data_IF_455023456950
#
_entry.id   IF_455023456950
#
_cell.length_a   1.000
_cell.length_b   1.000
_cell.length_c   1.000
_cell.angle_alpha   90.00
_cell.angle_beta   90.00
_cell.angle_gamma   90.00
#
_symmetry.space_group_name_H-M   'P 1'
#
loop_
_entity.id
_entity.type
_entity.pdbx_description
1 polymer ?
#
# COMPACT_ATOMS: atom_id res chain seq x y z
N UNK A 1 56.98 -29.01 -41.06
CA UNK A 1 56.28 -28.94 -41.71
C UNK A 1 54.52 -29.04 -40.63
N UNK A 2 54.50 -30.30 -40.24
CA UNK A 2 53.34 -30.84 -39.21
C UNK A 2 53.04 -28.56 -37.89
N UNK A 3 54.09 -28.44 -37.63
CA UNK A 3 53.75 -27.18 -36.57
C UNK A 3 53.16 -26.08 -37.14
N UNK A 4 53.17 -26.11 -38.71
CA UNK A 4 52.42 -24.75 -39.19
C UNK A 4 51.10 -24.91 -39.01
N UNK A 5 50.51 -26.78 -39.92
CA UNK A 5 49.45 -26.69 -39.73
C UNK A 5 48.31 -27.05 -38.80
N UNK A 6 48.51 -27.11 -37.91
CA UNK A 6 48.31 -26.74 -36.58
C UNK A 6 47.94 -25.64 -35.92
N UNK A 7 49.04 -24.23 -36.12
CA UNK A 7 48.82 -23.33 -35.92
C UNK A 7 47.95 -22.04 -37.01
N UNK A 8 47.69 -22.53 -37.78
CA UNK A 8 46.51 -22.22 -38.62
C UNK A 8 44.79 -22.66 -38.24
N UNK A 9 45.26 -24.16 -38.03
CA UNK A 9 43.61 -24.28 -37.75
C UNK A 9 43.57 -24.03 -36.55
N UNK A 10 44.12 -23.76 -35.07
CA UNK A 10 43.41 -23.06 -33.95
C UNK A 10 43.12 -21.30 -34.16
N UNK A 11 43.74 -20.55 -35.52
CA UNK A 11 43.51 -19.08 -35.24
C UNK A 11 42.02 -19.20 -36.39
N UNK A 12 42.41 -19.86 -37.27
CA UNK A 12 40.46 -20.49 -37.86
C UNK A 12 39.41 -20.53 -36.22
N UNK A 13 39.64 -21.15 -35.78
CA UNK A 13 38.48 -22.00 -34.68
C UNK A 13 38.38 -20.33 -33.98
N UNK A 14 39.44 -19.34 -33.66
CA UNK A 14 39.33 -18.58 -32.80
C UNK A 14 38.43 -17.03 -33.62
N UNK A 15 38.28 -17.18 -34.90
CA UNK A 15 37.43 -16.05 -35.41
C UNK A 15 36.12 -16.48 -35.51
N UNK A 16 35.19 -17.70 -35.25
CA UNK A 16 34.02 -18.12 -35.47
C UNK A 16 33.08 -17.96 -33.86
N UNK A 17 33.70 -17.35 -32.96
CA UNK A 17 33.31 -17.27 -32.04
C UNK A 17 32.63 -16.25 -31.50
N UNK A 18 31.84 -15.50 -32.68
CA UNK A 18 30.30 -14.63 -32.20
C UNK A 18 29.67 -14.46 -30.80
N UNK A 19 30.35 -14.59 -29.76
CA UNK A 19 29.56 -14.37 -28.66
C UNK A 19 28.92 -13.01 -28.26
N UNK A 20 28.19 -12.00 -29.08
CA UNK A 20 27.41 -11.14 -28.92
C UNK A 20 26.22 -10.96 -29.29
N UNK A 21 25.22 -11.36 -27.84
CA UNK A 21 24.22 -10.82 -27.80
C UNK A 21 24.21 -9.78 -28.88
N UNK A 22 23.25 -9.26 -29.54
CA UNK A 22 22.94 -8.50 -30.67
C UNK A 22 22.35 -7.02 -29.98
N UNK A 23 23.38 -6.25 -28.79
CA UNK A 23 23.10 -5.17 -27.87
C UNK A 23 23.61 -4.22 -29.85
N UNK A 24 23.14 -3.60 -30.24
CA UNK A 24 23.40 -2.25 -31.38
C UNK A 24 23.80 -2.80 -32.27
N UNK A 25 22.96 -3.55 -33.23
CA UNK A 25 23.80 -4.19 -34.76
C UNK A 25 22.28 -4.67 -35.43
N UNK A 26 22.57 -3.83 -36.62
CA UNK A 26 21.56 -4.58 -38.35
C UNK A 26 21.36 -6.04 -38.02
N UNK A 27 22.83 -7.07 -37.54
CA UNK A 27 22.30 -8.24 -37.77
C UNK A 27 22.53 -9.30 -36.37
N UNK A 28 21.84 -9.39 -35.58
CA UNK A 28 21.88 -10.28 -34.22
C UNK A 28 22.21 -11.39 -34.34
N UNK A 29 23.39 -12.38 -34.56
CA UNK A 29 23.51 -13.43 -34.71
C UNK A 29 23.59 -14.39 -33.69
N UNK A 30 22.67 -13.78 -32.11
CA UNK A 30 22.61 -14.78 -31.29
C UNK A 30 21.30 -14.30 -30.34
N UNK A 31 20.84 -15.20 -29.88
CA UNK A 31 19.58 -15.31 -28.81
C UNK A 31 20.03 -14.68 -27.10
N UNK A 32 19.51 -13.65 -26.55
CA UNK A 32 19.94 -13.20 -25.19
C UNK A 32 18.98 -14.09 -24.30
N UNK A 33 19.37 -15.14 -23.75
CA UNK A 33 18.63 -16.16 -22.90
C UNK A 33 19.30 -15.70 -21.21
N UNK A 34 18.37 -15.12 -20.67
CA UNK A 34 18.75 -14.58 -19.33
C UNK A 34 17.80 -15.79 -18.34
N UNK A 35 18.14 -16.41 -17.68
CA UNK A 35 17.71 -17.68 -17.11
C UNK A 35 17.77 -17.23 -15.17
N UNK A 36 18.14 -16.09 -14.85
CA UNK A 36 18.16 -15.46 -13.86
C UNK A 36 17.09 -14.33 -13.70
N UNK A 37 17.52 -13.02 -12.51
CA UNK A 37 16.62 -11.91 -12.22
C UNK A 37 17.83 -10.74 -12.58
N UNK A 38 16.63 -10.14 -13.11
CA UNK A 38 17.54 -8.87 -13.27
C UNK A 38 16.83 -7.89 -11.79
N UNK A 39 17.99 -7.39 -11.45
CA UNK A 39 18.08 -6.63 -9.92
C UNK A 39 18.35 -5.27 -10.09
N UNK A 40 17.37 -4.51 -10.66
CA UNK A 40 18.19 -2.73 -10.11
C UNK A 40 18.56 -2.38 -8.82
N UNK A 41 19.81 -2.25 -8.37
CA UNK A 41 20.33 -1.87 -7.65
C UNK A 41 19.40 -0.54 -6.49
N UNK A 42 18.87 -0.82 -5.66
CA UNK A 42 18.44 0.35 -4.11
C UNK A 42 19.32 0.83 -3.80
N UNK A 43 19.43 2.47 -3.72
CA UNK A 43 20.80 2.80 -3.44
C UNK A 43 20.04 4.05 -2.56
N UNK A 44 20.02 4.02 -1.21
CA UNK A 44 19.46 4.59 -0.54
C UNK A 44 20.22 6.42 -0.28
N UNK A 45 19.73 7.37 -0.51
CA UNK A 45 20.27 8.89 -0.62
C UNK A 45 20.18 9.21 0.27
N UNK A 46 20.60 10.19 1.47
CA UNK A 46 20.36 11.49 2.23
C UNK A 46 20.20 12.73 1.78
N UNK A 47 20.80 12.86 0.92
CA UNK A 47 21.00 14.03 -0.45
C UNK A 47 21.91 13.93 -1.31
N UNK A 48 22.03 13.59 -2.46
CA UNK A 48 22.94 13.77 -4.08
C UNK A 48 22.76 13.96 -5.35
N UNK A 49 23.66 14.07 -6.24
CA UNK A 49 23.18 14.03 -7.34
C UNK A 49 23.70 12.85 -7.94
N UNK A 50 23.12 11.60 -7.96
CA UNK A 50 23.93 10.46 -8.38
C UNK A 50 24.30 11.11 -9.87
N UNK A 51 25.56 10.16 -9.89
CA UNK A 51 26.44 10.14 -11.64
C UNK A 51 25.34 9.40 -12.62
N UNK A 52 25.86 10.19 -13.60
CA UNK A 52 25.07 9.15 -14.91
C UNK A 52 25.52 8.34 -15.40
N UNK A 53 25.45 7.25 -14.20
CA UNK A 53 25.66 5.59 -14.71
C UNK A 53 24.82 4.35 -14.21
N UNK A 54 23.95 4.69 -13.03
CA UNK A 54 23.25 3.52 -12.18
C UNK A 54 21.63 4.04 -12.68
N UNK A 55 21.40 2.89 -13.45
CA UNK A 55 19.78 2.54 -13.14
C UNK A 55 19.10 2.30 -11.59
N UNK A 56 18.94 2.74 -11.09
CA UNK A 56 18.93 2.87 -9.62
C UNK A 56 17.38 3.11 -9.44
N UNK A 57 16.94 2.39 -8.25
CA UNK A 57 15.94 3.03 -7.03
C UNK A 57 16.52 3.49 -6.35
N UNK A 58 16.27 4.85 -6.49
CA UNK A 58 16.58 5.95 -5.57
C UNK A 58 15.41 6.45 -4.20
N UNK A 59 15.88 5.76 -2.95
CA UNK A 59 15.16 5.99 -1.19
C UNK A 59 15.35 7.05 -0.80
N UNK A 60 14.69 8.13 -0.93
CA UNK A 60 14.97 9.19 -0.17
C UNK A 60 13.76 8.99 1.65
N UNK A 61 14.93 9.22 2.53
CA UNK A 61 13.72 9.39 3.56
C UNK A 61 13.97 10.82 4.41
N UNK A 62 14.24 11.40 4.05
CA UNK A 62 14.08 13.21 4.31
C UNK A 62 13.92 14.35 3.48
N UNK A 63 13.46 15.81 3.57
CA UNK A 63 13.28 16.56 2.41
C UNK A 63 14.65 16.18 1.88
N UNK A 64 14.41 16.75 0.39
CA UNK A 64 15.92 17.12 -0.75
C UNK A 64 15.50 16.81 -2.25
N UNK A 65 16.74 17.37 -2.60
CA UNK A 65 16.81 17.66 -4.43
C UNK A 65 16.75 16.41 -5.00
N UNK A 66 16.34 16.05 -6.26
CA UNK A 66 17.52 14.73 -6.99
C UNK A 66 17.46 15.52 -7.65
N UNK A 67 18.66 16.14 -8.52
CA UNK A 67 18.89 16.74 -10.25
C UNK A 67 19.16 15.35 -10.52
N UNK A 68 18.35 15.35 -11.68
CA UNK A 68 18.22 14.37 -12.90
C UNK A 68 19.63 15.32 -13.61
N UNK A 69 20.36 13.71 -14.12
CA UNK A 69 21.64 13.93 -15.05
C UNK A 69 21.32 15.30 -16.49
N UNK A 70 22.16 16.10 -16.66
CA UNK A 70 22.57 16.23 -17.84
C UNK A 70 22.00 15.87 -19.44
N UNK A 71 20.88 15.56 -20.25
CA UNK A 71 21.27 15.07 -21.19
C UNK A 71 22.13 15.35 -22.41
N UNK A 72 22.39 14.14 -22.87
CA UNK A 72 23.56 14.05 -24.10
C UNK A 72 23.84 14.10 -25.00
N UNK A 73 24.28 14.39 -26.08
CA UNK A 73 24.02 14.31 -27.47
C UNK A 73 25.40 13.57 -28.26
N UNK A 74 25.18 12.33 -29.03
CA UNK A 74 25.83 11.90 -29.71
C UNK A 74 26.27 10.67 -28.77
N UNK A 75 27.46 10.12 -29.01
CA UNK A 75 28.09 8.62 -28.24
C UNK A 75 27.81 8.96 -26.69
N UNK A 76 27.65 8.44 -25.85
CA UNK A 76 26.63 8.41 -24.49
C UNK A 76 25.20 8.78 -24.48
N UNK A 77 24.74 9.32 -25.14
CA UNK A 77 23.18 9.36 -25.33
C UNK A 77 22.30 8.55 -24.36
N UNK A 78 21.92 9.18 -23.33
CA UNK A 78 21.13 7.57 -22.69
C UNK A 78 19.57 7.88 -22.44
N UNK A 79 19.22 8.36 -23.65
CA UNK A 79 17.78 7.96 -23.62
C UNK A 79 17.24 6.98 -23.64
N UNK A 80 16.21 6.73 -23.22
CA UNK A 80 15.03 5.76 -22.76
C UNK A 80 15.65 5.29 -21.10
N UNK A 81 16.58 5.62 -20.76
CA UNK A 81 16.89 5.38 -18.88
C UNK A 81 15.56 5.86 -18.32
N UNK A 82 15.87 5.02 -17.18
CA UNK A 82 14.65 5.06 -16.72
C UNK A 82 15.25 5.37 -14.83
N UNK A 83 14.70 6.20 -14.02
CA UNK A 83 15.26 6.46 -12.67
C UNK A 83 13.94 6.11 -12.13
N UNK A 84 13.92 5.59 -10.81
CA UNK A 84 13.12 5.02 -10.02
C UNK A 84 13.33 5.74 -8.70
N UNK A 85 12.36 6.94 -8.12
CA UNK A 85 13.01 7.90 -7.27
C UNK A 85 11.35 7.53 -6.29
N UNK A 86 12.10 7.42 -5.22
CA UNK A 86 10.78 6.87 -3.56
C UNK A 86 11.36 7.78 -2.66
N UNK A 87 9.94 8.64 -2.15
CA UNK A 87 9.97 9.30 -0.94
C UNK A 87 9.30 8.62 -0.02
N UNK A 88 10.47 7.74 0.84
CA UNK A 88 10.27 6.57 1.93
C UNK A 88 9.23 7.68 3.08
N UNK A 89 9.82 8.71 3.34
CA UNK A 89 9.50 9.82 4.57
C UNK A 89 7.49 10.31 4.54
N UNK A 90 7.02 10.51 5.38
CA UNK A 90 5.47 10.77 5.58
C UNK A 90 5.22 12.15 5.47
N UNK A 91 6.41 13.12 5.88
CA UNK A 91 5.72 14.65 5.86
C UNK A 91 6.95 15.16 5.13
N UNK A 92 7.71 14.58 4.34
CA UNK A 92 9.30 15.31 3.69
C UNK A 92 8.21 15.28 2.23
N UNK A 93 8.88 16.11 1.49
CA UNK A 93 8.88 16.53 0.07
C UNK A 93 10.62 16.44 -0.64
N UNK A 94 10.54 15.17 -1.74
CA UNK A 94 11.42 14.99 -2.81
C UNK A 94 11.51 16.37 -4.04
N UNK A 95 12.23 17.03 -4.24
CA UNK A 95 12.00 17.53 -5.06
C UNK A 95 13.05 16.83 -6.63
N UNK A 96 12.75 16.74 -7.59
CA UNK A 96 12.96 16.10 -8.66
C UNK A 96 13.16 17.74 -9.36
N UNK A 97 14.80 17.78 -9.93
CA UNK A 97 15.45 19.19 -10.57
C UNK A 97 16.00 18.74 -12.17
N UNK A 98 15.84 19.38 -12.97
CA UNK A 98 16.39 19.23 -14.22
C UNK A 98 17.57 19.64 -14.51
N UNK A 99 18.63 19.26 -14.93
CA UNK A 99 19.91 20.08 -15.87
C UNK A 99 19.80 21.26 -16.87
N UNK A 100 20.16 22.22 -16.28
CA UNK A 100 20.95 23.20 -17.27
C UNK A 100 18.50 24.18 -17.67
N UNK A 101 18.48 24.49 -18.95
CA UNK A 101 17.14 24.51 -19.45
C UNK A 101 16.65 23.83 -20.05
N UNK A 102 16.65 21.58 -19.47
CA UNK A 102 15.71 20.88 -19.38
C UNK A 102 14.52 21.20 -19.08
N UNK A 103 13.46 20.05 -19.36
CA UNK A 103 12.51 20.24 -18.52
C UNK A 103 11.36 18.29 -18.96
N UNK A 104 10.87 18.66 -17.51
CA UNK A 104 9.90 17.20 -17.58
C UNK A 104 8.77 17.45 -17.95
N UNK A 105 8.45 16.33 -18.71
CA UNK A 105 6.83 16.47 -19.48
C UNK A 105 6.20 15.75 -17.98
N UNK A 106 5.21 16.47 -17.93
CA UNK A 106 4.35 16.14 -16.34
C UNK A 106 2.66 16.71 -17.21
N UNK A 107 2.28 15.79 -17.59
CA UNK A 107 0.94 15.20 -18.41
C UNK A 107 0.49 16.36 -19.76
N UNK A 108 1.39 16.54 -20.58
CA UNK A 108 1.48 17.88 -21.47
C UNK A 108 2.21 18.97 -20.93
N UNK A 109 2.52 19.06 -19.35
CA UNK A 109 2.91 20.32 -19.25
C UNK A 109 4.90 20.01 -18.72
N UNK A 110 5.25 21.28 -19.45
CA UNK A 110 6.71 20.90 -19.29
C UNK A 110 7.49 21.76 -17.98
N UNK A 111 8.08 21.38 -17.17
CA UNK A 111 8.32 22.01 -16.00
C UNK A 111 9.97 21.96 -15.88
N UNK A 112 10.80 22.35 -14.97
CA UNK A 112 11.76 22.21 -14.83
C UNK A 112 12.26 21.71 -13.26
N UNK A 113 11.12 21.54 -12.75
CA UNK A 113 10.95 21.05 -11.35
C UNK A 113 9.78 20.09 -11.09
N UNK A 114 9.90 18.68 -10.15
CA UNK A 114 8.53 18.13 -9.84
C UNK A 114 8.92 17.53 -8.83
N UNK A 115 7.53 17.67 -7.47
CA UNK A 115 7.70 17.50 -6.06
C UNK A 115 7.02 15.78 -5.95
N UNK A 116 7.67 15.09 -5.41
CA UNK A 116 7.17 13.70 -4.82
C UNK A 116 6.79 13.62 -3.55
N UNK A 117 5.84 13.72 -3.39
CA UNK A 117 5.10 13.62 -1.56
C UNK A 117 5.39 12.40 -1.24
N UNK A 118 5.41 12.53 0.23
CA UNK A 118 6.13 11.45 1.11
C UNK A 118 4.85 10.46 1.07
N UNK A 119 5.69 9.41 0.93
CA UNK A 119 5.21 7.46 0.32
C UNK A 119 5.03 7.47 -0.51
N UNK A 120 4.76 7.92 -2.30
CA UNK A 120 5.04 7.82 -3.42
C UNK A 120 6.46 7.51 -3.51
N UNK A 121 6.43 6.23 -5.21
CA UNK A 121 7.31 6.30 -5.96
C UNK A 121 6.87 6.72 -7.67
N UNK A 122 8.34 7.55 -7.92
CA UNK A 122 7.66 7.86 -9.56
C UNK A 122 9.00 7.82 -10.59
N UNK A 123 8.24 6.86 -11.34
CA UNK A 123 9.62 6.42 -12.56
C UNK A 123 9.60 8.09 -13.93
N UNK A 124 11.04 8.38 -13.97
CA UNK A 124 11.09 9.47 -14.85
C UNK A 124 12.42 8.96 -16.12
N UNK A 125 11.96 8.99 -16.94
CA UNK A 125 12.57 8.17 -18.32
C UNK A 125 12.95 9.32 -19.18
N UNK A 126 14.35 9.52 -19.51
CA UNK A 126 14.58 10.10 -20.68
C UNK A 126 14.96 9.93 -21.95
N UNK A 127 14.05 11.15 -22.65
CA UNK A 127 13.63 11.04 -23.56
C UNK A 127 14.68 11.08 -25.09
N UNK A 128 15.82 10.74 -24.90
CA UNK A 128 16.73 11.46 -25.51
C UNK A 128 17.15 12.81 -26.22
N UNK A 129 15.75 13.74 -26.27
CA UNK A 129 16.39 14.86 -26.71
C UNK A 129 17.06 15.56 -25.54
N UNK A 130 18.08 16.33 -26.55
CA UNK A 130 19.06 17.51 -25.13
C UNK A 130 18.08 18.94 -24.73
N UNK A 131 17.03 19.21 -25.47
CA UNK A 131 16.43 20.28 -25.28
C UNK A 131 14.83 20.00 -25.31
N UNK A 132 14.12 20.52 -24.98
CA UNK A 132 12.96 21.07 -24.51
C UNK A 132 11.87 20.05 -23.97
N UNK A 133 10.95 18.66 -24.25
CA UNK A 133 10.86 17.57 -23.43
C UNK A 133 11.98 16.38 -23.26
N UNK A 134 13.07 16.79 -22.54
CA UNK A 134 14.22 15.78 -22.28
C UNK A 134 13.95 14.21 -21.18
N UNK A 135 12.85 14.54 -20.32
CA UNK A 135 12.39 13.76 -19.17
C UNK A 135 11.02 13.89 -19.53
N UNK A 136 9.96 12.88 -18.76
CA UNK A 136 9.34 12.13 -19.09
C UNK A 136 8.65 11.74 -17.57
N UNK A 137 7.77 11.79 -17.00
CA UNK A 137 7.24 11.10 -15.96
C UNK A 137 5.83 9.84 -16.43
N UNK A 138 6.59 8.30 -16.71
CA UNK A 138 5.86 7.88 -17.18
C UNK A 138 5.09 6.89 -15.93
N UNK A 139 5.33 6.91 -14.72
CA UNK A 139 4.80 6.04 -13.22
C UNK A 139 4.47 7.08 -12.33
N UNK A 140 3.88 7.23 -11.81
CA UNK A 140 3.96 7.65 -10.28
C UNK A 140 2.65 6.67 -9.37
N UNK A 141 3.26 6.11 -8.44
CA UNK A 141 2.35 5.83 -7.52
C UNK A 141 2.49 5.90 -5.97
N UNK A 142 1.40 5.67 -4.90
CA UNK A 142 1.55 6.03 -3.72
C UNK A 142 2.05 4.78 -3.20
N UNK A 143 3.18 4.15 -2.82
CA UNK A 143 3.70 2.98 -1.92
C UNK A 143 3.23 3.21 -0.66
N UNK A 144 2.32 4.14 -0.11
CA UNK A 144 1.40 4.01 1.19
C UNK A 144 0.41 3.15 0.94
N UNK A 145 0.68 1.76 1.01
CA UNK A 145 -0.30 0.88 1.52
C UNK A 145 -1.52 1.20 2.76
N UNK A 146 -1.92 2.35 2.55
CA UNK A 146 -3.36 2.93 2.80
C UNK A 146 -4.46 1.96 2.37
N UNK A 147 -4.12 0.80 2.57
CA UNK A 147 -5.53 -0.12 2.60
C UNK A 147 -6.34 0.29 3.61
N UNK A 148 -7.41 0.68 3.08
CA UNK A 148 -9.07 0.69 3.67
C UNK A 148 -8.71 -1.00 4.28
N UNK A 149 -8.13 -1.44 5.42
CA UNK A 149 -8.33 -2.84 6.02
C UNK A 149 -9.63 -3.46 6.29
N UNK A 150 -10.44 -3.82 4.95
CA UNK A 150 -11.69 -4.39 5.39
C UNK A 150 -11.59 -5.86 6.10
N UNK A 151 -12.14 -6.20 6.99
CA UNK A 151 -11.99 -7.84 7.02
C UNK A 151 -13.70 -7.80 7.77
N UNK A 152 -13.94 -9.07 7.24
CA UNK A 152 -15.68 -9.55 7.43
C UNK A 152 -15.98 -11.21 8.24
N UNK A 153 -16.53 -11.31 8.52
CA UNK A 153 -17.23 -12.82 9.00
C UNK A 153 -19.08 -12.70 8.36
N UNK A 154 -19.49 -13.67 7.95
CA UNK A 154 -20.56 -14.29 8.04
C UNK A 154 -20.96 -15.59 8.14
N UNK A 155 -21.36 -15.90 8.78
CA UNK A 155 -22.23 -16.99 9.82
C UNK A 155 -23.64 -17.47 9.80
N UNK A 156 -23.77 -18.66 10.31
CA UNK A 156 -24.97 -18.77 10.40
C UNK A 156 -25.34 -19.96 11.71
N UNK A 157 -26.33 -18.95 12.59
CA UNK A 157 -26.15 -19.53 14.09
C UNK A 157 -27.49 -19.53 14.63
N UNK A 158 -28.05 -20.12 15.63
CA UNK A 158 -29.47 -19.76 16.45
C UNK A 158 -29.24 -18.84 17.37
N UNK A 159 -28.01 -18.17 17.75
CA UNK A 159 -27.37 -17.40 19.01
C UNK A 159 -26.28 -16.99 18.75
N UNK A 160 -25.55 -15.62 19.20
CA UNK A 160 -24.50 -15.10 18.49
C UNK A 160 -23.48 -16.17 18.80
N UNK A 161 -22.24 -16.00 18.36
CA UNK A 161 -21.30 -16.96 18.65
C UNK A 161 -19.97 -15.62 18.84
N UNK A 162 -19.12 -15.97 20.34
CA UNK A 162 -18.60 -15.38 20.57
C UNK A 162 -17.09 -15.73 20.28
N UNK A 163 -16.87 -16.72 19.92
CA UNK A 163 -15.40 -17.58 18.89
C UNK A 163 -15.29 -16.74 17.62
N UNK A 164 -16.41 -16.73 16.55
CA UNK A 164 -16.55 -15.11 15.46
C UNK A 164 -16.43 -14.19 15.59
N UNK A 165 -15.00 -14.01 15.34
CA UNK A 165 -14.72 -12.71 15.45
C UNK A 165 -13.97 -12.12 14.49
N UNK A 166 -13.72 -10.41 14.13
CA UNK A 166 -13.08 -10.17 13.23
C UNK A 166 -12.31 -8.55 13.96
N UNK A 167 -10.92 -9.09 13.32
CA UNK A 167 -9.74 -7.91 13.72
C UNK A 167 -9.48 -7.11 12.45
N UNK A 168 -9.92 -5.53 12.86
CA UNK A 168 -9.28 -4.97 12.24
C UNK A 168 -8.17 -3.72 12.99
N UNK A 169 -6.84 -3.45 12.46
CA UNK A 169 -6.38 -2.39 13.01
C UNK A 169 -6.20 -3.38 14.16
N UNK A 170 -6.22 -2.81 15.47
CA UNK A 170 -5.59 -3.01 16.92
C UNK A 170 -7.27 -3.69 17.94
N UNK A 171 -7.98 -3.34 16.42
CA UNK A 171 -9.85 -4.26 17.52
C UNK A 171 -10.15 -5.00 17.41
N UNK A 172 -10.64 -5.61 17.80
CA UNK A 172 -11.14 -6.91 17.83
C UNK A 172 -13.10 -6.63 17.73
N UNK A 173 -14.01 -7.68 17.00
CA UNK A 173 -15.14 -7.18 16.70
C UNK A 173 -16.12 -8.64 16.67
N UNK A 174 -16.97 -8.74 17.50
CA UNK A 174 -18.00 -9.94 17.94
C UNK A 174 -19.55 -10.08 18.06
N UNK A 175 -20.15 -10.50 18.05
CA UNK A 175 -21.56 -10.66 18.31
C UNK A 175 -21.47 -11.61 20.12
N UNK A 176 -21.88 -10.79 20.50
CA UNK A 176 -21.98 -11.34 21.72
C UNK A 176 -22.95 -12.86 22.13
N UNK A 177 -22.84 -13.46 22.72
CA UNK A 177 -23.68 -14.92 22.90
C UNK A 177 -25.27 -14.86 22.69
N UNK A 178 -25.64 -14.96 24.19
CA UNK A 178 -27.05 -14.55 24.28
C UNK A 178 -27.03 -13.06 25.20
N UNK A 179 -28.02 -12.04 24.72
CA UNK A 179 -27.85 -11.00 25.64
C UNK A 179 -28.48 -11.38 26.93
N UNK A 180 -28.46 -11.51 28.48
CA UNK A 180 -29.50 -12.25 29.75
C UNK A 180 -30.59 -11.49 29.31
N UNK A 181 -31.81 -12.18 29.13
CA UNK A 181 -33.10 -11.77 29.63
C UNK A 181 -33.66 -11.84 27.99
N UNK A 182 -33.18 -11.83 26.49
CA UNK A 182 -33.77 -11.37 25.56
C UNK A 182 -34.23 -13.07 24.75
N UNK A 183 -35.19 -12.66 23.98
CA UNK A 183 -35.27 -13.66 22.65
C UNK A 183 -33.80 -14.24 22.15
N UNK A 184 -34.24 -14.86 21.64
CA UNK A 184 -33.08 -15.83 20.34
C UNK A 184 -32.91 -14.84 19.12
N UNK A 185 -31.42 -14.73 19.04
CA UNK A 185 -31.32 -13.56 17.68
C UNK A 185 -30.86 -12.13 18.44
N UNK A 186 -30.97 -12.52 19.92
CA UNK A 186 -30.90 -10.58 20.11
C UNK A 186 -29.48 -11.00 20.71
N UNK A 187 -28.41 -9.96 19.94
CA UNK A 187 -27.60 -9.91 20.42
C UNK A 187 -26.37 -8.54 20.71
N UNK A 188 -25.41 -8.52 21.04
CA UNK A 188 -24.70 -6.73 21.21
C UNK A 188 -23.89 -7.27 20.61
N UNK A 189 -23.19 -6.13 19.30
CA UNK A 189 -21.94 -5.66 19.46
C UNK A 189 -21.45 -5.65 20.38
N UNK A 190 -19.90 -6.20 20.11
CA UNK A 190 -18.72 -5.65 21.14
C UNK A 190 -17.71 -5.64 20.56
N UNK A 191 -16.69 -5.12 21.15
CA UNK A 191 -15.17 -4.65 20.79
C UNK A 191 -14.52 -5.07 22.01
N UNK A 192 -13.31 -5.48 21.27
CA UNK A 192 -11.83 -4.91 22.89
C UNK A 192 -11.06 -4.84 21.90
N UNK A 193 -9.51 -5.19 22.02
CA UNK A 193 -8.21 -4.59 21.36
C UNK A 193 -7.73 -6.35 21.75
N UNK A 194 -6.97 -6.32 20.49
CA UNK A 194 -6.21 -7.28 20.42
C UNK A 194 -4.91 -7.34 21.25
N UNK A 195 -4.00 -6.46 21.14
CA UNK A 195 -2.95 -6.33 21.53
C UNK A 195 -2.88 -5.32 22.88
N UNK A 196 -2.15 -5.62 24.00
CA UNK A 196 -1.81 -5.11 24.78
C UNK A 196 -1.40 -3.53 24.41
N UNK A 197 -2.36 -2.34 24.43
CA UNK A 197 -1.65 -1.11 23.93
C UNK A 197 -0.80 -0.18 24.82
N UNK A 198 -0.25 -1.01 25.98
CA UNK A 198 1.16 -0.33 26.41
C UNK A 198 0.77 1.06 27.32
N UNK A 199 -0.39 1.94 26.75
CA UNK A 199 -0.54 3.19 27.26
C UNK A 199 -2.42 3.20 27.10
N UNK A 200 -3.06 3.68 28.16
CA UNK A 200 -4.59 4.07 27.79
C UNK A 200 -4.79 4.22 26.04
N UNK A 201 -5.89 4.30 25.63
CA UNK A 201 -6.55 4.09 24.43
C UNK A 201 -7.68 4.65 24.45
N UNK A 202 -7.81 5.48 23.86
CA UNK A 202 -9.21 6.42 23.80
C UNK A 202 -9.74 6.36 22.73
N UNK A 203 -11.30 5.85 22.65
CA UNK A 203 -12.32 5.29 21.33
C UNK A 203 -13.38 6.39 21.27
N UNK A 204 -13.85 7.19 20.42
CA UNK A 204 -15.28 7.67 20.55
C UNK A 204 -15.61 6.43 19.50
N UNK A 205 -17.27 5.75 19.69
CA UNK A 205 -18.35 5.42 18.75
C UNK A 205 -19.27 6.18 19.00
N UNK A 206 -19.50 6.57 17.69
CA UNK A 206 -21.14 6.68 17.39
C UNK A 206 -21.49 5.65 16.47
N UNK A 207 -23.10 5.05 17.07
CA UNK A 207 -23.74 4.23 16.87
C UNK A 207 -24.95 4.82 16.22
N UNK A 208 -25.30 3.45 14.89
CA UNK A 208 -26.50 4.39 14.67
C UNK A 208 -27.44 2.95 14.13
N UNK A 209 -28.43 2.19 14.98
CA UNK A 209 -29.32 1.30 14.90
C UNK A 209 -30.70 1.34 14.37
N UNK A 210 -30.68 0.79 13.04
CA UNK A 210 -31.96 0.14 12.37
C UNK A 210 -32.78 -0.24 13.25
N UNK A 211 -33.71 0.07 13.49
CA UNK A 211 -34.91 -1.08 13.65
C UNK A 211 -35.75 -1.68 12.84
N UNK A 212 -35.60 -3.00 13.57
CA UNK A 212 -36.22 -4.37 12.69
C UNK A 212 -38.30 -3.51 12.25
N UNK A 213 -38.44 -3.01 13.16
CA UNK A 213 -39.96 -1.51 12.93
C UNK A 213 -39.58 -0.10 12.59
N UNK A 214 -39.75 0.41 11.66
CA UNK A 214 -39.61 1.53 10.67
C UNK A 214 -39.12 2.62 12.13
N UNK A 215 -37.60 2.99 12.28
CA UNK A 215 -37.21 3.63 13.57
C UNK A 215 -35.59 3.85 13.27
N UNK A 216 -34.88 4.41 14.50
CA UNK A 216 -33.51 4.24 14.70
C UNK A 216 -33.25 5.12 15.55
N UNK A 217 -32.13 4.45 16.26
CA UNK A 217 -31.60 4.96 17.42
C UNK A 217 -30.30 5.38 17.37
N UNK A 218 -29.62 6.86 17.87
CA UNK A 218 -28.41 6.87 17.96
C UNK A 218 -27.54 7.09 18.91
N UNK A 219 -26.62 6.47 19.49
CA UNK A 219 -25.78 6.53 20.59
C UNK A 219 -24.43 6.72 20.51
N UNK A 220 -23.84 7.28 21.45
CA UNK A 220 -22.50 8.14 21.19
C UNK A 220 -21.73 7.68 22.45
N UNK A 221 -20.73 6.86 22.73
CA UNK A 221 -19.98 5.96 23.58
C UNK A 221 -18.53 6.64 23.73
N UNK A 222 -17.58 6.61 24.94
CA UNK A 222 -16.51 7.00 24.55
C UNK A 222 -15.74 5.69 25.53
N UNK A 223 -14.48 4.85 24.84
CA UNK A 223 -14.27 3.91 25.59
C UNK A 223 -12.51 4.02 25.74
N UNK A 224 -12.07 3.65 27.06
CA UNK A 224 -10.69 3.88 27.68
C UNK A 224 -10.01 2.32 27.84
N UNK A 225 -9.24 2.05 26.62
CA UNK A 225 -8.28 0.43 26.76
C UNK A 225 -7.53 1.18 27.37
N UNK A 226 -7.22 0.19 28.55
CA UNK A 226 -6.19 0.11 29.27
C UNK A 226 -4.90 -0.54 29.55
N UNK A 227 -3.92 -1.09 29.60
CA UNK A 227 -3.33 -2.21 29.69
C UNK A 227 -3.70 -3.31 30.70
N UNK A 228 -4.58 -2.80 31.52
CA UNK A 228 -5.70 -3.94 32.64
C UNK A 228 -6.21 -4.65 31.93
N UNK A 229 -7.74 -3.82 30.95
CA UNK A 229 -8.93 -4.21 30.59
C UNK A 229 -9.02 -4.59 28.81
N UNK A 230 -7.46 -4.43 28.21
CA UNK A 230 -7.52 -4.03 26.70
C UNK A 230 -8.84 -5.06 26.18
N UNK A 231 -7.59 -6.48 26.56
CA UNK A 231 -8.93 -7.51 26.24
C UNK A 231 -10.07 -8.04 26.80
N UNK A 232 -10.90 -7.05 27.39
CA UNK A 232 -11.98 -7.62 27.90
C UNK A 232 -13.17 -6.60 26.59
N UNK A 233 -13.84 -7.79 26.16
CA UNK A 233 -14.75 -6.98 25.74
C UNK A 233 -15.70 -6.60 26.15
N UNK A 234 -16.40 -5.09 25.37
CA UNK A 234 -17.40 -4.58 26.22
C UNK A 234 -18.73 -4.30 25.02
N UNK A 235 -20.12 -4.37 25.76
CA UNK A 235 -20.82 -3.80 24.39
C UNK A 235 -21.00 -2.39 23.98
N UNK A 236 -21.15 -2.54 22.02
CA UNK A 236 -21.33 -0.95 22.19
C UNK A 236 -23.33 -1.21 21.10
N UNK A 237 -24.17 -0.22 21.53
CA UNK A 237 -24.10 0.80 22.74
C UNK A 237 -23.56 0.28 23.66
N UNK A 238 -22.71 0.78 25.07
CA UNK A 238 -22.50 0.42 26.40
C UNK A 238 -23.83 -0.11 27.23
N UNK A 239 -24.91 0.97 26.91
CA UNK A 239 -26.32 1.04 27.59
C UNK A 239 -27.21 1.08 26.26
N UNK A 240 -28.74 0.37 26.28
CA UNK A 240 -29.46 0.84 25.12
C UNK A 240 -29.84 -0.88 24.62
N UNK A 241 -30.81 -0.71 23.87
CA UNK A 241 -31.46 -2.10 23.11
C UNK A 241 -30.79 -3.21 22.37
N UNK A 242 -30.61 -4.08 23.25
CA UNK A 242 -29.43 -5.15 22.25
C UNK A 242 -29.67 -5.61 20.45
N UNK A 243 -29.22 -5.79 19.77
CA UNK A 243 -29.53 -5.66 18.13
C UNK A 243 -30.38 -7.08 17.96
N UNK A 244 -31.73 -6.97 17.57
CA UNK A 244 -32.91 -7.98 17.00
C UNK A 244 -32.91 -8.76 15.89
N UNK A 245 -32.95 -9.41 15.45
CA UNK A 245 -33.22 -10.05 14.55
C UNK A 245 -33.45 -8.89 13.21
N UNK A 246 -33.18 -9.01 11.87
CA UNK A 246 -33.17 -7.88 10.99
C UNK A 246 -32.77 -6.58 11.50
N UNK A 247 -31.88 -6.33 12.20
CA UNK A 247 -31.52 -4.95 12.91
C UNK A 247 -30.32 -4.90 12.16
N UNK A 248 -29.76 -3.34 11.67
CA UNK A 248 -28.31 -3.37 11.08
C UNK A 248 -27.92 -1.85 12.38
N UNK A 249 -26.98 -2.48 12.42
CA UNK A 249 -25.63 -1.22 13.35
C UNK A 249 -24.50 -0.81 12.33
N UNK A 250 -24.70 0.28 12.56
CA UNK A 250 -23.26 1.16 11.76
C UNK A 250 -22.95 1.71 12.48
N UNK A 251 -21.83 1.67 12.48
CA UNK A 251 -20.92 1.89 13.70
C UNK A 251 -19.38 2.96 13.05
N UNK A 252 -19.30 3.80 13.98
CA UNK A 252 -18.09 5.10 13.37
C UNK A 252 -17.64 5.12 14.68
N UNK A 253 -16.14 4.80 14.75
CA UNK A 253 -14.94 4.31 15.92
C UNK A 253 -14.02 5.43 15.03
N UNK A 254 -13.39 6.47 16.28
CA UNK A 254 -12.39 7.50 16.38
C UNK A 254 -11.61 7.15 17.42
N UNK A 255 -10.11 6.75 16.76
CA UNK A 255 -9.25 6.35 17.96
C UNK A 255 -8.64 7.59 18.20
N UNK A 256 -8.92 8.30 18.77
CA UNK A 256 -8.29 9.72 18.67
C UNK A 256 -6.62 9.65 19.63
N UNK A 257 -6.34 8.67 20.03
CA UNK A 257 -4.54 8.57 20.58
C UNK A 257 -4.01 7.77 19.44
N UNK A 258 -4.35 7.11 18.26
CA UNK A 258 -3.77 6.83 17.29
C UNK A 258 -3.81 7.73 16.21
N UNK A 259 -4.80 8.65 16.06
CA UNK A 259 -5.80 9.62 14.76
C UNK A 259 -6.34 8.65 13.46
N UNK A 260 -6.93 7.68 13.99
CA UNK A 260 -7.47 6.63 13.09
C UNK A 260 -9.14 6.52 13.10
N UNK A 261 -9.43 6.34 12.17
CA UNK A 261 -11.15 6.05 12.00
C UNK A 261 -11.28 4.59 11.44
N UNK A 262 -12.68 4.80 11.97
CA UNK A 262 -13.09 2.85 10.99
C UNK A 262 -14.35 3.12 11.61
N UNK A 263 -14.88 2.35 10.54
CA UNK A 263 -16.19 1.98 10.27
C UNK A 263 -16.67 0.41 10.07
N UNK A 264 -17.56 -0.19 11.33
CA UNK A 264 -18.34 -1.17 11.27
C UNK A 264 -19.36 -1.61 11.03
N UNK A 265 -20.08 -2.65 10.24
CA UNK A 265 -21.08 -3.13 10.42
C UNK A 265 -21.46 -4.06 10.67
N UNK A 266 -22.57 -4.36 12.25
CA UNK A 266 -23.00 -5.36 12.52
C UNK A 266 -24.34 -5.44 12.20
N UNK A 267 -24.84 -6.58 11.10
CA UNK A 267 -26.41 -7.37 10.95
C UNK A 267 -26.66 -8.36 11.25
N UNK A 268 -27.92 -9.06 11.82
CA UNK A 268 -28.65 -10.28 12.16
C UNK A 268 -29.84 -9.91 10.69
N UNK A 269 -29.71 -11.11 10.11
CA UNK A 269 -30.86 -11.33 9.14
C UNK A 269 -31.76 -12.75 9.63
N UNK A 270 -32.87 -12.96 9.25
CA UNK A 270 -33.77 -13.79 9.89
C UNK A 270 -35.06 -13.71 10.66
N UNK A 271 -36.26 -14.22 10.03
CA UNK A 271 -37.89 -13.90 10.84
C UNK A 271 -37.84 -15.38 11.79
N UNK A 272 -36.73 -16.45 11.76
CA UNK A 272 -36.34 -17.39 12.42
C UNK A 272 -35.05 -18.08 12.72
N UNK A 273 -34.87 -18.50 13.81
CA UNK A 273 -33.49 -19.53 13.53
C UNK A 273 -33.31 -20.24 12.62
N UNK A 274 -31.93 -20.57 11.78
CA UNK A 274 -31.11 -20.19 12.20
C UNK A 274 -30.40 -18.75 11.51
N UNK A 275 -30.68 -17.63 12.06
CA UNK A 275 -29.91 -16.49 11.62
C UNK A 275 -28.98 -16.17 11.03
N UNK A 276 -28.63 -15.37 10.30
CA UNK A 276 -27.21 -14.98 9.93
C UNK A 276 -26.96 -13.99 10.47
N UNK A 277 -25.54 -13.85 10.51
CA UNK A 277 -24.72 -12.68 11.74
C UNK A 277 -23.30 -12.94 10.41
N UNK A 278 -23.42 -11.04 10.25
CA UNK A 278 -22.48 -10.44 9.62
C UNK A 278 -22.04 -9.16 10.39
N UNK A 279 -20.63 -9.14 10.43
CA UNK A 279 -19.72 -8.20 10.71
C UNK A 279 -19.03 -7.81 9.58
N UNK A 280 -18.73 -6.38 9.20
CA UNK A 280 -17.98 -6.18 8.04
C UNK A 280 -17.20 -4.81 9.04
N UNK A 281 -16.05 -5.07 9.07
CA UNK A 281 -14.92 -3.99 9.59
C UNK A 281 -13.82 -3.34 8.72
N UNK A 282 -14.00 -1.93 8.82
CA UNK A 282 -13.14 -0.89 7.76
C UNK A 282 -12.46 -0.24 8.77
N UNK A 283 -11.27 -0.16 8.55
CA UNK A 283 -9.69 1.18 8.95
C UNK A 283 -9.38 1.62 8.16
N UNK A 284 -9.74 3.20 8.34
CA UNK A 284 -9.30 4.35 7.10
C UNK A 284 -7.77 5.40 7.80
#
# INVERSE_FOLDING_TARGET
MKNILTLFAIIGLLHISKAQVGINTASPGSTLDVRGSFATPLQSVTASTLGDKNQSVINFTNSGTFTLPAAISGEGNFGGREYQIRNGGYSNVVTIQTSNAETIDNIGSLVSTFNVPGGYIVTIKNTGATSGNTWMITHMTNTNVNQSNTSQIIYSGNIGDTSKTVIVGNFIFRFSGVAPGTPPGSVSPQIAMVNNPGTTVNINVGVNQQYSTDGFEYANNTFSFTPANYSTFRDIPATGAHMAPNELNIMNLVDTTNGRYYRITFYVSGSSAPYTFTIVAEKF
#
